data_IF_515580686455
#
_entry.id   IF_515580686455
#
_cell.length_a   1.000
_cell.length_b   1.000
_cell.length_c   1.000
_cell.angle_alpha   90.00
_cell.angle_beta   90.00
_cell.angle_gamma   90.00
#
_symmetry.space_group_name_H-M   'P 1'
#
loop_
_entity.id
_entity.type
_entity.pdbx_description
1 polymer ?
#
# COMPACT_ATOMS: atom_id res chain seq x y z
N UNK A 1 8.52 7.18 -30.65
CA UNK A 1 9.68 8.51 -30.85
C UNK A 1 9.25 9.31 -29.62
N UNK A 2 9.91 10.24 -28.96
CA UNK A 2 9.72 11.32 -28.53
C UNK A 2 8.92 12.83 -29.33
N UNK A 3 7.89 12.97 -28.41
CA UNK A 3 7.08 14.08 -29.07
C UNK A 3 7.69 15.41 -29.06
N UNK A 4 8.63 15.48 -28.59
CA UNK A 4 9.41 16.92 -28.42
C UNK A 4 11.15 16.68 -28.31
N UNK A 5 12.25 17.08 -29.11
CA UNK A 5 13.33 16.79 -29.39
C UNK A 5 14.29 17.02 -27.43
N UNK A 6 14.80 16.13 -27.21
CA UNK A 6 15.76 16.75 -25.40
C UNK A 6 16.53 17.67 -25.30
N UNK A 7 15.88 18.35 -24.50
CA UNK A 7 16.99 19.70 -24.39
C UNK A 7 18.16 19.71 -24.22
N UNK A 8 18.56 20.49 -23.63
CA UNK A 8 20.41 20.62 -23.91
C UNK A 8 20.91 20.25 -22.39
N UNK A 9 19.26 20.46 -21.42
CA UNK A 9 19.51 19.89 -19.69
C UNK A 9 18.84 18.66 -19.64
N UNK A 10 18.47 17.85 -20.85
CA UNK A 10 17.94 16.81 -20.70
C UNK A 10 19.00 15.63 -20.58
N UNK A 11 19.61 16.35 -22.17
CA UNK A 11 21.58 15.49 -22.07
C UNK A 11 22.20 15.60 -20.90
N UNK A 12 22.51 16.68 -20.23
CA UNK A 12 23.21 16.81 -18.86
C UNK A 12 22.33 15.82 -18.40
N UNK A 13 20.91 15.62 -17.95
CA UNK A 13 20.60 14.69 -16.72
C UNK A 13 21.00 13.24 -17.39
N UNK A 14 20.59 12.77 -18.22
CA UNK A 14 20.78 11.51 -18.48
C UNK A 14 22.45 11.15 -18.61
N UNK A 15 23.41 12.16 -18.73
CA UNK A 15 24.43 11.81 -18.89
C UNK A 15 24.89 11.82 -16.76
N UNK A 16 24.59 12.75 -16.31
CA UNK A 16 24.54 12.37 -14.98
C UNK A 16 24.35 11.18 -14.26
N UNK A 17 22.85 10.78 -15.06
CA UNK A 17 21.94 9.15 -14.42
C UNK A 17 23.09 8.51 -14.75
N UNK A 18 23.73 8.51 -15.96
CA UNK A 18 24.73 7.65 -16.63
C UNK A 18 25.37 7.75 -15.79
N UNK A 19 26.67 8.31 -15.24
CA UNK A 19 27.67 8.19 -14.21
C UNK A 19 27.26 7.61 -13.00
N UNK A 20 25.78 7.55 -12.75
CA UNK A 20 25.62 7.03 -11.39
C UNK A 20 25.47 5.61 -11.67
N UNK A 21 25.22 5.04 -12.84
CA UNK A 21 24.66 3.56 -13.34
C UNK A 21 23.38 3.41 -13.53
N UNK A 22 22.69 4.41 -13.94
CA UNK A 22 21.11 4.85 -13.95
C UNK A 22 21.06 4.91 -15.15
N UNK A 23 20.38 4.18 -16.23
CA UNK A 23 20.23 4.10 -17.92
C UNK A 23 18.38 4.74 -18.00
N UNK A 24 18.87 6.08 -18.50
CA UNK A 24 17.28 6.86 -18.73
C UNK A 24 17.67 7.09 -19.64
N UNK A 25 16.31 7.21 -21.26
CA UNK A 25 16.05 7.53 -21.98
C UNK A 25 15.42 8.86 -22.24
N UNK A 26 15.44 9.68 -23.31
CA UNK A 26 14.94 11.22 -23.41
C UNK A 26 13.11 10.88 -23.56
N UNK A 27 12.88 9.87 -23.48
CA UNK A 27 11.51 9.07 -24.20
C UNK A 27 10.88 9.07 -22.62
N UNK A 28 12.04 8.19 -21.42
CA UNK A 28 11.28 8.09 -20.28
C UNK A 28 10.89 9.98 -19.19
N UNK A 29 12.38 10.49 -19.58
CA UNK A 29 12.09 11.43 -19.18
C UNK A 29 10.87 12.26 -19.51
N UNK A 30 10.51 12.28 -20.35
CA UNK A 30 9.44 12.87 -21.14
C UNK A 30 7.76 12.17 -20.60
N UNK A 31 7.81 10.91 -20.38
CA UNK A 31 6.91 10.41 -20.17
C UNK A 31 6.35 10.74 -18.52
N UNK A 32 7.76 10.58 -17.65
CA UNK A 32 7.76 10.80 -16.70
C UNK A 32 7.00 12.32 -16.47
N UNK A 33 7.63 13.01 -16.72
CA UNK A 33 6.59 14.65 -16.90
C UNK A 33 5.57 14.61 -17.45
N UNK A 34 5.07 14.11 -18.46
CA UNK A 34 3.60 14.29 -18.94
C UNK A 34 2.68 13.32 -17.42
N UNK A 35 3.19 12.65 -16.78
CA UNK A 35 2.75 11.81 -15.55
C UNK A 35 2.46 13.02 -14.23
N UNK A 36 3.28 14.07 -14.09
CA UNK A 36 3.61 15.02 -13.33
C UNK A 36 5.07 14.03 -11.94
N UNK A 37 5.55 12.94 -12.36
CA UNK A 37 6.34 12.06 -11.41
C UNK A 37 7.52 13.08 -11.57
N UNK A 38 8.04 14.32 -12.74
CA UNK A 38 9.15 14.67 -12.48
C UNK A 38 9.00 15.98 -12.87
N UNK A 39 9.37 16.84 -12.08
CA UNK A 39 9.40 18.29 -12.47
C UNK A 39 9.73 18.61 -13.48
N UNK A 40 9.05 19.97 -14.18
CA UNK A 40 9.39 20.47 -15.42
C UNK A 40 11.19 21.03 -14.53
N UNK A 41 11.94 21.26 -16.09
CA UNK A 41 13.46 21.97 -15.41
C UNK A 41 12.86 23.52 -15.30
N UNK A 42 13.15 24.13 -14.35
CA UNK A 42 13.32 26.10 -14.03
C UNK A 42 14.06 26.60 -15.37
N UNK A 43 13.01 27.75 -15.55
CA UNK A 43 14.07 28.23 -16.88
C UNK A 43 14.78 29.53 -16.26
N UNK A 44 16.14 30.07 -16.36
CA UNK A 44 16.47 31.14 -15.91
C UNK A 44 16.62 32.02 -17.71
N UNK A 45 16.26 33.36 -17.27
CA UNK A 45 16.56 34.14 -18.31
C UNK A 45 17.97 34.72 -18.70
N UNK A 46 19.00 34.44 -19.64
CA UNK A 46 19.81 34.73 -19.49
C UNK A 46 20.37 36.48 -19.73
N UNK A 47 19.43 37.54 -19.75
CA UNK A 47 19.03 38.67 -20.12
C UNK A 47 19.32 39.17 -21.64
N UNK A 48 19.46 40.29 -21.63
CA UNK A 48 19.55 41.22 -22.90
C UNK A 48 19.76 40.19 -24.01
N UNK A 49 18.21 40.30 -24.34
CA UNK A 49 17.56 38.92 -25.42
C UNK A 49 18.46 37.91 -25.72
N UNK A 50 19.30 37.39 -24.84
CA UNK A 50 19.94 35.87 -25.30
C UNK A 50 19.51 34.84 -24.68
N UNK A 51 17.77 34.66 -24.91
CA UNK A 51 16.90 33.64 -24.63
C UNK A 51 16.59 33.29 -23.20
N UNK A 52 16.37 32.13 -22.75
CA UNK A 52 16.06 31.40 -21.81
C UNK A 52 16.87 29.84 -21.61
N UNK A 53 17.68 29.72 -20.65
CA UNK A 53 18.11 28.51 -20.59
C UNK A 53 17.58 27.61 -18.99
N UNK A 54 17.34 26.49 -19.48
CA UNK A 54 16.51 25.14 -18.38
C UNK A 54 17.77 25.37 -17.65
N UNK A 55 17.82 25.13 -16.53
CA UNK A 55 18.83 24.25 -15.27
C UNK A 55 18.40 23.56 -14.64
N UNK A 56 19.24 21.74 -14.15
CA UNK A 56 18.78 20.91 -13.19
C UNK A 56 19.59 21.48 -11.59
N UNK A 57 17.91 21.17 -10.73
CA UNK A 57 18.26 21.39 -9.41
C UNK A 57 18.46 20.07 -9.28
N UNK A 58 19.36 19.83 -7.57
CA UNK A 58 19.85 18.32 -7.59
C UNK A 58 18.20 17.41 -7.25
N UNK A 59 17.22 18.56 -7.21
CA UNK A 59 16.13 17.62 -6.45
C UNK A 59 15.53 16.97 -8.03
N UNK A 60 15.79 17.61 -8.63
CA UNK A 60 15.49 17.41 -10.11
C UNK A 60 16.39 15.63 -10.51
N UNK A 61 17.71 16.03 -10.06
CA UNK A 61 18.64 14.84 -10.34
C UNK A 61 18.24 13.69 -9.65
N UNK A 62 17.93 13.75 -7.87
CA UNK A 62 17.44 12.96 -7.30
C UNK A 62 16.33 12.05 -7.47
N UNK A 63 15.07 12.79 -7.48
CA UNK A 63 14.07 12.32 -8.43
C UNK A 63 14.18 11.47 -9.55
N UNK A 64 14.80 11.89 -10.43
CA UNK A 64 14.70 11.17 -12.21
C UNK A 64 16.25 10.01 -11.74
N UNK A 65 16.78 10.01 -10.77
CA UNK A 65 17.05 9.27 -10.34
C UNK A 65 16.77 8.10 -9.43
N UNK A 66 16.47 7.96 -8.74
CA UNK A 66 14.60 7.46 -7.88
C UNK A 66 14.64 6.55 -9.02
N UNK A 67 13.57 7.73 -10.04
CA UNK A 67 12.16 7.20 -11.04
C UNK A 67 13.60 6.19 -12.03
N UNK A 68 14.66 6.57 -11.74
CA UNK A 68 15.37 5.27 -13.11
C UNK A 68 15.61 4.13 -12.55
N UNK A 69 16.00 4.08 -11.07
CA UNK A 69 15.86 2.74 -10.20
C UNK A 69 14.95 1.82 -10.41
N UNK A 70 14.07 2.91 -9.91
CA UNK A 70 12.19 1.77 -9.61
C UNK A 70 11.50 1.59 -10.92
N UNK A 71 12.02 2.34 -11.77
CA UNK A 71 11.24 2.20 -13.49
C UNK A 71 11.49 1.14 -14.25
N UNK A 72 11.39 -0.63 -13.99
CA UNK A 72 11.85 -1.30 -14.48
C UNK A 72 11.31 -0.83 -15.74
N UNK A 73 12.13 -1.32 -17.36
CA UNK A 73 10.91 -1.58 -18.51
C UNK A 73 10.39 -2.24 -18.38
N UNK A 74 9.30 -2.60 -18.73
CA UNK A 74 8.18 -3.38 -18.89
C UNK A 74 6.64 -3.54 -17.56
N UNK A 75 7.04 -2.86 -16.59
CA UNK A 75 6.02 -2.42 -15.42
C UNK A 75 5.48 -0.98 -15.67
N UNK A 76 4.28 -0.97 -16.39
CA UNK A 76 3.14 -0.35 -15.87
C UNK A 76 3.18 -0.31 -14.51
N UNK A 77 3.43 0.95 -13.91
CA UNK A 77 3.22 1.66 -12.69
C UNK A 77 1.77 1.69 -13.10
N UNK A 78 1.30 0.96 -12.52
CA UNK A 78 -0.43 1.72 -12.54
C UNK A 78 -0.35 2.38 -10.89
N UNK A 79 -0.72 3.80 -12.15
CA UNK A 79 -0.07 4.42 -11.12
C UNK A 79 -1.23 5.05 -10.06
N UNK A 80 -0.74 4.59 -8.58
CA UNK A 80 -0.98 5.22 -7.56
C UNK A 80 -1.93 6.78 -7.48
N UNK A 81 -1.33 7.70 -8.32
CA UNK A 81 -1.19 8.83 -9.05
C UNK A 81 -2.92 9.00 -9.41
N UNK A 82 -3.30 8.26 -10.56
CA UNK A 82 -4.32 8.21 -11.12
C UNK A 82 -5.77 7.70 -9.92
N UNK A 83 -5.45 6.92 -8.91
CA UNK A 83 -6.40 7.29 -7.97
C UNK A 83 -6.50 8.07 -6.54
N UNK A 84 -5.21 8.68 -6.96
CA UNK A 84 -5.40 9.99 -6.03
C UNK A 84 -5.85 11.12 -6.34
N UNK A 85 -5.29 11.23 -7.75
CA UNK A 85 -6.25 12.40 -8.86
C UNK A 85 -7.55 12.31 -8.82
N UNK A 86 -7.89 10.73 -8.66
CA UNK A 86 -9.13 10.42 -8.96
C UNK A 86 -10.46 10.78 -7.59
N UNK A 87 -9.83 10.49 -6.41
CA UNK A 87 -10.30 11.05 -5.30
C UNK A 87 -10.21 12.63 -4.99
N UNK A 88 -8.99 13.40 -5.18
CA UNK A 88 -8.93 14.70 -4.86
C UNK A 88 -9.61 15.53 -5.95
N UNK A 89 -9.91 15.28 -7.05
CA UNK A 89 -11.09 15.82 -7.91
C UNK A 89 -12.25 15.41 -7.48
N UNK A 90 -12.65 14.57 -6.53
CA UNK A 90 -13.90 13.95 -6.36
C UNK A 90 -14.53 13.19 -7.54
N UNK A 91 -13.98 12.66 -8.44
CA UNK A 91 -14.11 12.11 -9.26
C UNK A 91 -14.02 10.15 -9.90
N UNK A 92 -15.32 10.13 -9.39
CA UNK A 92 -15.47 8.73 -9.05
C UNK A 92 -15.45 7.55 -10.62
N UNK A 93 -15.88 8.27 -11.37
CA UNK A 93 -15.13 7.68 -12.68
C UNK A 93 -13.33 7.03 -12.92
N UNK A 94 -12.54 7.99 -12.77
CA UNK A 94 -11.40 8.06 -12.50
C UNK A 94 -10.64 6.58 -11.62
N UNK A 95 -11.90 7.02 -10.47
CA UNK A 95 -10.99 6.00 -8.77
C UNK A 95 -11.61 4.71 -9.57
N UNK A 96 -12.63 4.65 -10.67
CA UNK A 96 -12.90 3.21 -10.88
C UNK A 96 -12.53 2.40 -11.66
N UNK A 97 -11.72 3.32 -12.98
CA UNK A 97 -10.87 3.09 -13.70
C UNK A 97 -9.39 2.63 -12.95
N UNK A 98 -8.74 3.27 -12.36
CA UNK A 98 -7.90 3.11 -11.56
C UNK A 98 -7.74 1.97 -10.80
N UNK A 99 -9.08 1.37 -10.08
CA UNK A 99 -9.43 0.28 -9.54
C UNK A 99 -9.47 -1.05 -10.39
N UNK A 100 -10.10 -0.80 -11.21
CA UNK A 100 -9.79 -1.70 -12.44
C UNK A 100 -8.90 -2.42 -13.22
N UNK A 101 -7.97 -1.44 -13.25
CA UNK A 101 -6.66 -0.99 -14.07
C UNK A 101 -5.80 -1.68 -13.06
N UNK A 102 -5.89 -1.53 -11.54
CA UNK A 102 -5.20 -2.21 -10.66
C UNK A 102 -5.03 -3.82 -10.31
N UNK A 103 -6.78 -4.28 -9.84
CA UNK A 103 -6.87 -5.68 -10.08
C UNK A 103 -6.85 -6.39 -11.63
N UNK A 104 -7.15 -5.80 -12.67
CA UNK A 104 -6.67 -5.78 -13.89
C UNK A 104 -4.84 -6.77 -14.09
N UNK A 105 -4.39 -5.56 -13.46
CA UNK A 105 -2.84 -5.95 -13.37
C UNK A 105 -2.55 -7.00 -12.59
N UNK A 106 -2.71 -7.09 -11.25
CA UNK A 106 -2.80 -8.04 -10.39
C UNK A 106 -3.09 -9.65 -10.88
N UNK A 107 -4.23 -9.38 -11.83
CA UNK A 107 -4.60 -11.25 -12.00
C UNK A 107 -3.87 -11.39 -13.28
N UNK A 108 -3.30 -10.55 -14.48
CA UNK A 108 -2.35 -10.96 -15.62
C UNK A 108 -1.05 -11.30 -14.80
N UNK A 109 -0.46 -10.57 -13.30
CA UNK A 109 0.40 -11.30 -12.83
C UNK A 109 0.56 -12.91 -12.32
N UNK A 110 -1.17 -12.80 -12.03
CA UNK A 110 -1.04 -14.25 -11.03
C UNK A 110 -1.63 -15.09 -12.13
N UNK A 111 -1.03 -14.93 -13.47
CA UNK A 111 -2.01 -16.04 -14.60
C UNK A 111 -3.21 -15.89 -15.16
N UNK A 112 -4.10 -15.17 -14.28
CA UNK A 112 -5.72 -14.98 -14.30
C UNK A 112 -6.49 -14.60 -15.68
N UNK A 113 -5.40 -14.41 -16.68
CA UNK A 113 -6.08 -14.41 -18.18
C UNK A 113 -6.98 -15.48 -18.46
N UNK A 114 -8.21 -14.77 -19.67
CA UNK A 114 -8.54 -16.09 -20.01
C UNK A 114 -8.12 -16.88 -21.00
N UNK A 115 -7.42 -16.48 -21.19
CA UNK A 115 -6.46 -17.81 -22.15
C UNK A 115 -5.55 -19.27 -21.50
N UNK A 116 -5.26 -18.57 -20.15
CA UNK A 116 -4.06 -19.09 -19.27
C UNK A 116 -4.85 -20.64 -18.54
N UNK A 117 -3.72 -21.73 -18.77
CA UNK A 117 -3.84 -22.93 -18.10
C UNK A 117 -4.14 -22.81 -16.78
N UNK A 118 -4.71 -23.65 -15.83
CA UNK A 118 -4.72 -24.01 -14.92
C UNK A 118 -2.52 -24.00 -14.03
N UNK A 119 -2.28 -24.77 -15.01
CA UNK A 119 -0.61 -24.68 -14.60
C UNK A 119 0.27 -23.76 -14.83
N UNK A 120 -0.59 -22.69 -15.78
CA UNK A 120 -0.01 -21.19 -16.02
C UNK A 120 -0.23 -20.40 -14.78
N UNK A 121 -1.47 -20.03 -14.23
CA UNK A 121 -1.94 -19.77 -13.35
C UNK A 121 -0.80 -20.52 -11.88
N UNK A 122 -1.26 -21.49 -11.43
CA UNK A 122 0.06 -22.01 -10.99
C UNK A 122 1.65 -21.61 -10.60
N UNK A 123 2.11 -21.74 -11.78
CA UNK A 123 3.49 -21.24 -11.54
C UNK A 123 3.72 -19.50 -11.59
N UNK A 124 2.60 -19.16 -12.41
CA UNK A 124 2.49 -17.41 -11.90
C UNK A 124 2.12 -16.73 -10.17
N UNK A 125 1.39 -17.51 -9.90
CA UNK A 125 0.75 -17.44 -8.34
C UNK A 125 1.97 -17.80 -7.41
N UNK A 126 2.75 -18.88 -7.72
CA UNK A 126 4.31 -19.16 -7.19
C UNK A 126 5.40 -18.33 -7.26
N UNK A 127 5.39 -17.97 -9.07
CA UNK A 127 6.42 -16.55 -9.38
C UNK A 127 6.55 -15.63 -8.44
N UNK A 128 5.30 -14.89 -8.19
CA UNK A 128 5.05 -13.88 -7.61
C UNK A 128 4.89 -14.08 -6.31
N UNK A 129 4.48 -15.12 -5.56
CA UNK A 129 4.68 -14.92 -4.13
C UNK A 129 6.71 -15.21 -4.27
N UNK A 130 7.52 -15.75 -4.75
CA UNK A 130 8.53 -15.89 -4.54
C UNK A 130 9.14 -14.18 -5.06
N UNK A 131 8.72 -13.60 -5.27
CA UNK A 131 9.61 -12.34 -5.90
C UNK A 131 8.53 -11.23 -4.60
N UNK A 132 7.78 -11.40 -3.85
CA UNK A 132 7.46 -10.77 -3.00
C UNK A 132 7.07 -11.27 -1.68
N UNK A 133 8.64 -11.85 -1.37
CA UNK A 133 9.14 -12.73 -0.29
C UNK A 133 9.36 -12.15 1.14
N UNK A 134 8.93 -10.73 0.76
CA UNK A 134 8.97 -9.56 2.23
C UNK A 134 7.38 -9.50 2.74
N UNK A 135 5.98 -10.17 2.10
CA UNK A 135 5.14 -10.28 2.77
C UNK A 135 4.64 -10.91 3.75
N UNK A 136 4.63 -10.15 5.27
CA UNK A 136 4.39 -10.75 6.43
C UNK A 136 5.01 -9.83 6.71
N UNK A 137 4.56 -8.56 7.82
CA UNK A 137 4.95 -7.44 8.25
C UNK A 137 5.48 -7.62 9.37
N UNK A 138 6.14 -6.03 9.69
CA UNK A 138 7.07 -5.75 10.37
C UNK A 138 6.30 -6.01 12.11
N UNK A 139 5.16 -7.19 12.00
CA UNK A 139 4.54 -7.11 12.93
C UNK A 139 5.52 -8.47 14.34
N UNK A 140 6.11 -9.36 14.04
CA UNK A 140 7.22 -10.13 14.49
C UNK A 140 8.40 -9.16 14.90
N UNK A 141 9.04 -8.21 13.96
CA UNK A 141 9.86 -7.61 14.32
C UNK A 141 9.85 -6.61 15.60
N UNK A 142 8.21 -5.60 15.44
CA UNK A 142 8.10 -4.91 16.53
C UNK A 142 6.95 -5.88 17.63
N UNK A 143 6.87 -6.80 17.79
CA UNK A 143 6.91 -7.53 19.10
C UNK A 143 7.82 -8.07 19.88
N UNK A 144 9.19 -8.21 19.03
CA UNK A 144 10.22 -8.30 19.61
C UNK A 144 10.85 -7.54 20.82
N UNK A 145 11.18 -6.26 19.56
CA UNK A 145 11.24 -4.89 19.85
C UNK A 145 10.38 -4.21 21.36
N UNK A 146 9.07 -4.41 20.88
CA UNK A 146 8.01 -4.11 22.15
C UNK A 146 8.55 -4.78 23.78
N UNK A 147 9.25 -6.38 23.49
CA UNK A 147 9.62 -7.00 24.39
C UNK A 147 10.80 -7.04 24.75
N UNK A 148 12.02 -6.18 24.60
CA UNK A 148 13.04 -5.61 24.26
C UNK A 148 13.44 -4.44 25.34
N UNK A 149 11.79 -3.65 25.45
CA UNK A 149 11.56 -2.79 26.30
C UNK A 149 10.87 -3.05 27.55
N UNK A 150 10.70 -4.39 27.67
CA UNK A 150 10.50 -5.15 29.00
C UNK A 150 8.93 -4.97 28.69
N UNK A 151 8.27 -4.80 27.95
CA UNK A 151 6.78 -5.04 28.21
C UNK A 151 6.03 -6.76 27.38
N UNK A 152 5.19 -6.76 28.26
CA UNK A 152 4.50 -8.19 28.40
C UNK A 152 4.19 -8.63 26.94
N UNK A 153 4.45 -9.64 25.92
CA UNK A 153 3.42 -9.45 24.61
C UNK A 153 3.22 -10.52 25.12
N UNK A 154 2.72 -11.52 25.59
CA UNK A 154 2.01 -12.69 25.72
C UNK A 154 0.71 -12.37 24.65
N UNK A 155 0.08 -11.91 25.36
CA UNK A 155 -1.38 -11.55 24.49
C UNK A 155 -1.20 -11.20 23.49
N UNK A 156 -0.07 -10.58 22.27
CA UNK A 156 0.15 -10.71 20.89
C UNK A 156 0.23 -11.75 20.20
N UNK A 157 -0.65 -12.31 19.54
CA UNK A 157 -0.29 -13.18 18.57
C UNK A 157 1.10 -13.05 17.87
N UNK A 158 1.71 -14.35 17.92
CA UNK A 158 3.10 -14.68 16.89
C UNK A 158 2.26 -14.85 15.34
N UNK A 159 2.92 -14.22 14.18
CA UNK A 159 2.21 -13.92 13.53
C UNK A 159 3.77 -15.25 12.50
N UNK A 160 3.26 -15.87 11.70
CA UNK A 160 3.73 -17.23 11.07
C UNK A 160 4.91 -15.89 10.17
N UNK A 161 6.17 -16.82 9.83
CA UNK A 161 7.04 -16.51 9.44
C UNK A 161 7.23 -16.27 7.65
N UNK A 162 7.45 -14.70 7.59
CA UNK A 162 7.32 -14.05 6.20
C UNK A 162 7.84 -15.26 5.26
N UNK A 163 8.98 -15.38 5.09
CA UNK A 163 10.02 -15.94 4.33
C UNK A 163 9.62 -17.36 3.58
N UNK A 164 7.62 -17.70 4.08
CA UNK A 164 7.76 -19.26 3.74
C UNK A 164 6.20 -18.72 2.89
N UNK A 165 6.63 -18.74 1.48
CA UNK A 165 5.61 -18.37 0.55
C UNK A 165 3.96 -19.05 0.06
N UNK A 166 4.29 -20.19 1.22
CA UNK A 166 2.84 -21.21 0.68
C UNK A 166 1.38 -20.69 0.93
N UNK A 167 1.52 -19.36 1.65
CA UNK A 167 0.33 -19.01 2.55
C UNK A 167 -0.38 -17.79 1.31
N UNK A 168 0.99 -16.76 0.73
CA UNK A 168 1.15 -16.07 -0.21
C UNK A 168 0.84 -16.51 -1.57
N UNK A 169 1.23 -18.18 -1.44
CA UNK A 169 0.68 -18.89 -3.04
C UNK A 169 -0.52 -19.21 -3.42
N UNK A 170 -1.10 -19.51 -2.15
CA UNK A 170 -2.94 -19.98 -1.89
C UNK A 170 -3.37 -19.08 -2.15
N UNK A 171 -3.00 -18.00 -1.61
CA UNK A 171 -3.97 -16.82 -1.36
C UNK A 171 -4.14 -16.05 -3.03
N UNK A 172 -3.10 -16.13 -3.92
CA UNK A 172 -2.49 -15.35 -5.03
C UNK A 172 -3.51 -16.19 -5.92
N UNK A 173 -3.36 -17.99 -5.71
CA UNK A 173 -4.26 -18.96 -6.41
C UNK A 173 -5.84 -18.51 -6.20
N UNK A 174 -6.14 -19.09 -5.02
CA UNK A 174 -7.66 -18.37 -4.58
C UNK A 174 -7.81 -17.02 -5.36
N UNK A 175 -7.21 -16.13 -5.62
CA UNK A 175 -7.75 -14.45 -6.32
C UNK A 175 -7.54 -15.14 -7.55
N UNK A 176 -6.21 -15.90 -8.27
CA UNK A 176 -6.46 -16.08 -9.78
C UNK A 176 -6.95 -16.88 -10.41
N UNK A 177 -7.97 -18.03 -9.78
CA UNK A 177 -8.74 -18.89 -10.47
C UNK A 177 -9.96 -19.51 -9.29
N UNK A 178 -10.43 -18.48 -8.12
CA UNK A 178 -11.58 -18.65 -7.06
C UNK A 178 -11.45 -20.02 -6.38
N UNK A 179 -12.26 -20.10 -5.50
CA UNK A 179 -12.23 -21.22 -4.81
C UNK A 179 -12.25 -22.78 -5.41
N UNK A 180 -12.96 -22.40 -6.80
CA UNK A 180 -13.36 -24.06 -7.54
C UNK A 180 -11.72 -24.66 -8.10
N UNK A 181 -10.83 -24.24 -7.91
CA UNK A 181 -9.71 -24.49 -8.07
C UNK A 181 -8.68 -25.18 -7.01
N UNK A 182 -8.88 -24.60 -5.97
CA UNK A 182 -8.34 -24.73 -4.55
C UNK A 182 -8.93 -25.75 -3.70
N UNK A 183 -8.47 -26.60 -3.47
CA UNK A 183 -9.06 -27.67 -2.46
C UNK A 183 -8.64 -26.61 -0.63
N UNK A 184 -9.97 -27.76 -0.25
CA UNK A 184 -9.73 -26.83 1.39
C UNK A 184 -8.59 -27.93 2.10
N UNK A 185 -8.12 -28.71 1.74
CA UNK A 185 -7.13 -29.72 2.12
C UNK A 185 -5.66 -29.28 1.68
N UNK A 186 -5.53 -28.26 0.22
CA UNK A 186 -4.51 -27.83 0.19
C UNK A 186 -4.36 -26.21 1.35
N UNK A 187 -5.44 -25.87 1.67
CA UNK A 187 -5.41 -24.77 2.94
C UNK A 187 -4.64 -25.78 3.99
N UNK A 188 -5.08 -26.75 4.22
CA UNK A 188 -4.04 -27.53 5.87
C UNK A 188 -2.97 -27.44 5.44
N UNK A 189 -2.18 -27.91 3.91
CA UNK A 189 -1.27 -28.10 3.37
C UNK A 189 -0.21 -26.53 3.46
N UNK A 190 -0.36 -25.42 3.61
CA UNK A 190 0.18 -24.32 3.46
C UNK A 190 0.43 -23.52 4.95
N UNK A 191 -0.92 -23.80 5.31
CA UNK A 191 -0.86 -24.03 7.04
C UNK A 191 0.40 -24.72 7.63
N UNK A 192 0.10 -26.00 7.31
CA UNK A 192 1.17 -26.79 7.76
C UNK A 192 2.58 -26.37 7.35
N UNK A 193 2.77 -25.99 6.52
CA UNK A 193 4.21 -25.50 5.94
C UNK A 193 4.42 -24.30 6.63
N UNK A 194 3.54 -23.38 6.43
CA UNK A 194 3.73 -22.08 7.10
C UNK A 194 4.53 -22.17 8.73
N UNK A 195 3.45 -23.10 9.55
CA UNK A 195 3.61 -23.05 11.34
C UNK A 195 4.86 -24.33 11.45
N UNK A 196 5.12 -25.10 10.18
CA UNK A 196 5.98 -26.51 10.32
C UNK A 196 5.54 -27.57 11.45
N UNK A 197 4.11 -27.58 10.99
CA UNK A 197 3.73 -28.76 12.07
C UNK A 197 3.72 -29.75 11.33
N UNK A 198 3.24 -30.94 12.58
CA UNK A 198 4.12 -32.43 12.21
C UNK A 198 2.93 -32.76 10.81
N UNK A 199 3.16 -33.77 10.21
CA UNK A 199 2.12 -34.43 9.52
C UNK A 199 1.31 -34.93 9.84
N UNK A 200 0.84 -35.61 10.92
CA UNK A 200 0.09 -36.13 11.37
C UNK A 200 -1.12 -35.02 11.91
N UNK A 201 -0.46 -33.87 12.43
CA UNK A 201 -1.58 -32.60 12.92
C UNK A 201 -2.11 -31.84 11.16
N UNK A 202 -1.38 -32.04 10.37
CA UNK A 202 -1.93 -31.45 8.97
C UNK A 202 -2.75 -32.49 8.31
N UNK A 203 -2.58 -33.87 8.63
CA UNK A 203 -3.48 -34.73 7.98
C UNK A 203 -4.70 -34.78 9.35
N UNK A 204 -4.57 -34.48 10.45
CA UNK A 204 -5.82 -34.45 11.05
C UNK A 204 -6.92 -33.38 10.54
N UNK A 205 -5.60 -32.06 10.53
CA UNK A 205 -6.76 -31.03 9.85
C UNK A 205 -7.62 -31.46 8.20
N UNK A 206 -6.98 -31.83 7.75
CA UNK A 206 -7.00 -32.35 6.33
C UNK A 206 -8.64 -33.62 6.65
N UNK A 207 -8.32 -34.27 7.52
CA UNK A 207 -9.66 -35.07 7.98
C UNK A 207 -10.73 -34.01 8.28
N UNK A 208 -10.64 -33.11 9.25
CA UNK A 208 -11.47 -31.86 9.99
C UNK A 208 -12.41 -31.27 9.09
N UNK A 209 -11.28 -30.57 7.95
CA UNK A 209 -11.95 -30.15 6.46
C UNK A 209 -12.45 -30.75 6.07
N UNK A 210 -12.36 -32.09 5.44
CA UNK A 210 -12.79 -33.06 4.33
C UNK A 210 -14.37 -33.15 5.09
N UNK A 211 -14.49 -33.45 6.40
CA UNK A 211 -15.50 -33.91 7.49
C UNK A 211 -16.36 -32.64 7.34
N UNK A 212 -15.69 -31.22 7.81
CA UNK A 212 -16.80 -29.94 7.32
C UNK A 212 -17.54 -30.19 6.10
N UNK A 213 -16.73 -30.30 5.28
CA UNK A 213 -17.03 -30.22 3.53
C UNK A 213 -18.15 -31.36 3.43
N UNK A 214 -18.56 -32.38 3.52
CA UNK A 214 -19.25 -33.32 3.84
C UNK A 214 -20.21 -32.97 4.37
N UNK A 215 -20.44 -32.54 5.87
CA UNK A 215 -21.54 -32.22 6.27
C UNK A 215 -22.17 -31.32 5.89
N UNK A 216 -21.58 -29.89 5.29
CA UNK A 216 -21.64 -28.56 4.50
C UNK A 216 -22.73 -29.21 3.34
N UNK A 217 -22.35 -30.08 2.94
CA UNK A 217 -23.08 -30.43 1.59
C UNK A 217 -24.12 -31.34 1.76
N UNK A 218 -24.02 -32.22 2.72
CA UNK A 218 -25.18 -32.94 3.67
C UNK A 218 -26.18 -31.71 4.08
N UNK A 219 -26.26 -30.76 4.59
CA UNK A 219 -26.93 -29.94 4.88
C UNK A 219 -27.67 -28.59 3.67
N UNK A 220 -26.67 -28.59 1.97
CA UNK A 220 -26.96 -27.57 1.52
C UNK A 220 -26.36 -26.67 1.32
N UNK A 221 -25.19 -26.48 2.68
CA UNK A 221 -24.65 -25.18 2.74
C UNK A 221 -23.58 -25.02 1.71
N UNK A 222 -22.71 -24.03 1.50
CA UNK A 222 -21.30 -23.92 1.04
C UNK A 222 -20.43 -24.48 2.30
N UNK A 223 -19.37 -25.20 1.88
CA UNK A 223 -18.61 -25.47 3.16
C UNK A 223 -17.59 -24.50 3.14
N UNK A 224 -17.39 -23.19 2.47
CA UNK A 224 -16.53 -22.26 1.56
C UNK A 224 -17.21 -20.87 3.35
N UNK A 225 -18.36 -21.32 3.46
CA UNK A 225 -19.08 -20.48 4.54
C UNK A 225 -18.64 -19.70 5.85
N UNK A 226 -18.06 -21.07 6.42
CA UNK A 226 -17.27 -20.86 7.77
C UNK A 226 -15.91 -20.15 7.64
N UNK A 227 -15.19 -20.16 6.46
CA UNK A 227 -14.18 -19.70 6.07
C UNK A 227 -14.30 -18.02 6.10
N UNK A 228 -13.12 -17.22 5.94
CA UNK A 228 -12.82 -15.88 5.61
C UNK A 228 -13.03 -15.72 3.69
N UNK A 229 -14.09 -15.19 3.44
CA UNK A 229 -14.79 -14.92 2.23
C UNK A 229 -13.24 -14.79 1.53
N UNK A 230 -13.17 -15.94 0.63
CA UNK A 230 -12.32 -15.54 -1.08
C UNK A 230 -12.70 -14.47 -1.95
N UNK A 231 -11.48 -14.09 -2.44
CA UNK A 231 -11.56 -12.64 -3.49
C UNK A 231 -11.13 -12.97 -4.46
N UNK A 232 -11.52 -13.47 -5.18
CA UNK A 232 -10.82 -13.93 -6.73
C UNK A 232 -11.02 -12.64 -7.33
N UNK A 233 -10.40 -12.61 -8.59
CA UNK A 233 -10.46 -11.31 -9.32
C UNK A 233 -11.73 -10.48 -10.00
N UNK A 234 -12.05 -11.62 -10.38
CA UNK A 234 -13.75 -11.63 -10.98
C UNK A 234 -14.69 -10.81 -10.22
N UNK A 235 -14.89 -11.20 -9.00
CA UNK A 235 -15.78 -10.96 -8.17
C UNK A 235 -15.47 -9.50 -7.66
N UNK A 236 -14.00 -8.96 -7.45
CA UNK A 236 -13.21 -7.76 -6.98
C UNK A 236 -13.73 -6.78 -7.67
N UNK A 237 -13.45 -6.97 -9.15
CA UNK A 237 -13.47 -6.22 -10.23
C UNK A 237 -14.97 -5.86 -10.72
N UNK A 238 -16.07 -7.06 -10.79
CA UNK A 238 -17.52 -6.65 -10.39
C UNK A 238 -18.05 -5.80 -8.99
N UNK A 239 -17.49 -6.13 -7.67
CA UNK A 239 -17.73 -5.37 -6.72
C UNK A 239 -17.13 -3.66 -7.21
N UNK A 240 -16.39 -3.61 -7.73
CA UNK A 240 -15.59 -2.32 -8.31
C UNK A 240 -16.64 -1.62 -9.43
N UNK A 241 -17.35 -2.25 -9.86
CA UNK A 241 -17.55 -2.02 -11.22
C UNK A 241 -19.23 -1.36 -10.46
N UNK A 242 -19.92 -2.55 -9.82
CA UNK A 242 -21.29 -1.96 -9.26
C UNK A 242 -21.66 -1.39 -8.27
N UNK A 243 -20.52 -0.71 -7.71
CA UNK A 243 -20.73 -0.07 -6.79
C UNK A 243 -21.22 1.25 -6.72
N UNK A 244 -21.96 1.84 -5.83
CA UNK A 244 -22.52 3.24 -6.16
C UNK A 244 -20.99 4.34 -6.22
N UNK A 245 -21.07 5.74 -6.91
CA UNK A 245 -20.14 6.66 -6.46
C UNK A 245 -19.72 7.00 -5.12
N UNK A 246 -20.67 7.03 -4.62
CA UNK A 246 -20.48 8.43 -3.24
C UNK A 246 -19.75 7.05 -2.57
N UNK A 247 -20.11 5.53 -2.62
CA UNK A 247 -19.31 4.93 -1.62
C UNK A 247 -18.39 3.99 -2.29
N UNK A 248 -18.58 4.36 -3.43
CA UNK A 248 -16.66 3.93 -3.87
C UNK A 248 -15.68 4.75 -3.18
N UNK A 249 -16.11 6.70 -3.74
CA UNK A 249 -15.27 7.58 -3.15
C UNK A 249 -14.81 7.53 -1.90
N UNK A 250 -15.93 7.07 -0.80
CA UNK A 250 -16.05 7.02 0.40
C UNK A 250 -14.75 5.77 0.71
N UNK A 251 -14.99 4.25 0.50
CA UNK A 251 -14.44 3.79 0.66
C UNK A 251 -12.78 3.81 0.16
N UNK A 252 -12.52 4.26 -0.97
CA UNK A 252 -11.01 4.66 -1.52
C UNK A 252 -10.77 6.08 -0.41
N UNK A 253 -11.37 6.68 0.32
CA UNK A 253 -10.26 7.84 0.42
C UNK A 253 -9.79 6.96 2.24
N UNK A 254 -11.39 6.51 2.92
CA UNK A 254 -11.10 5.59 3.84
C UNK A 254 -9.80 4.82 4.22
N UNK A 255 -9.81 3.72 2.88
CA UNK A 255 -8.31 2.97 2.77
C UNK A 255 -7.17 3.23 2.61
N UNK A 256 -7.27 4.53 1.67
CA UNK A 256 -6.13 5.27 1.45
C UNK A 256 -5.38 6.00 2.12
N UNK A 257 -6.38 6.86 3.09
CA UNK A 257 -6.02 7.58 4.16
C UNK A 257 -5.43 6.85 5.10
N UNK A 258 -6.39 5.47 6.45
CA UNK A 258 -5.86 4.78 6.94
C UNK A 258 -4.58 4.09 6.29
N UNK A 259 -4.17 3.86 5.42
CA UNK A 259 -2.79 3.24 4.97
C UNK A 259 -1.75 4.09 4.81
N UNK A 260 -2.16 5.39 4.92
CA UNK A 260 -1.43 6.30 5.11
C UNK A 260 -0.65 6.18 6.60
N UNK A 261 -1.60 6.49 6.95
CA UNK A 261 -1.56 6.59 8.56
C UNK A 261 -1.18 5.43 9.45
N UNK A 262 -1.29 4.11 8.61
CA UNK A 262 -0.89 3.04 8.98
C UNK A 262 1.30 3.14 8.96
N UNK A 263 1.14 3.12 7.67
CA UNK A 263 2.99 3.63 7.37
C UNK A 263 3.67 4.29 8.19
N UNK A 264 2.76 5.76 8.41
CA UNK A 264 3.55 6.65 9.68
C UNK A 264 3.56 5.96 10.92
N UNK A 265 2.11 5.04 11.39
CA UNK A 265 2.47 4.95 12.79
C UNK A 265 3.27 3.84 13.00
N UNK A 266 3.35 2.77 11.84
CA UNK A 266 4.61 1.82 12.02
C UNK A 266 6.13 2.37 11.92
N UNK A 267 6.44 3.33 11.36
CA UNK A 267 7.98 4.33 11.33
C UNK A 267 8.10 5.08 12.74
N UNK A 268 6.65 5.33 12.85
CA UNK A 268 6.69 6.39 14.05
C UNK A 268 7.07 5.00 15.64
N UNK A 269 6.73 3.77 15.58
CA UNK A 269 6.92 2.98 16.47
C UNK A 269 8.53 1.91 15.98
N UNK A 270 8.55 2.29 15.14
CA UNK A 270 10.38 1.84 14.90
C UNK A 270 11.04 2.85 15.41
N UNK A 271 10.87 4.13 15.20
CA UNK A 271 11.64 5.34 15.85
C UNK A 271 11.29 5.22 17.41
N UNK A 272 10.26 5.09 18.01
CA UNK A 272 10.43 4.94 19.27
C UNK A 272 10.84 3.72 19.86
N UNK A 273 10.60 2.97 19.34
CA UNK A 273 11.35 1.92 19.97
C UNK A 273 12.96 2.28 20.27
N UNK A 274 13.45 2.59 18.96
CA UNK A 274 15.11 3.32 18.73
C UNK A 274 15.29 4.56 19.56
N UNK A 275 14.32 4.45 20.28
CA UNK A 275 14.57 5.93 21.26
C UNK A 275 14.83 7.32 20.55
N UNK A 276 14.31 7.56 18.96
CA UNK A 276 15.11 8.38 18.48
C UNK A 276 13.63 9.67 18.93
N UNK A 277 13.87 10.59 19.46
CA UNK A 277 13.44 11.91 19.13
C UNK A 277 12.76 12.68 18.12
N UNK A 278 11.49 11.71 17.68
CA UNK A 278 10.74 12.82 16.26
C UNK A 278 9.36 13.23 16.48
N UNK A 279 9.08 14.03 15.78
CA UNK A 279 7.39 14.31 16.47
C UNK A 279 6.81 13.19 16.40
N UNK A 280 6.60 12.59 15.35
CA UNK A 280 5.93 11.35 14.95
C UNK A 280 6.00 9.89 15.76
N UNK A 281 7.04 9.68 16.54
CA UNK A 281 7.64 8.73 17.25
C UNK A 281 6.65 7.88 18.50
N UNK A 282 5.96 6.96 18.08
CA UNK A 282 5.59 6.28 19.26
C UNK A 282 5.87 5.69 20.18
N UNK A 283 5.06 5.59 21.19
CA UNK A 283 5.92 5.22 22.51
C UNK A 283 5.80 3.33 22.88
N UNK A 284 6.87 2.60 22.93
CA UNK A 284 6.43 1.10 23.34
C UNK A 284 5.39 0.32 23.43
N UNK A 285 4.45 1.54 24.38
CA UNK A 285 3.10 1.01 24.69
C UNK A 285 1.70 0.97 24.21
N UNK A 286 2.34 2.26 23.24
CA UNK A 286 1.22 2.40 22.05
C UNK A 286 1.49 1.79 20.58
N UNK A 287 3.39 1.27 20.78
CA UNK A 287 3.08 0.18 20.16
C UNK A 287 2.53 -1.16 20.10
N UNK A 288 2.69 -1.59 21.72
CA UNK A 288 1.96 -2.69 22.18
C UNK A 288 0.38 -2.55 22.12
N UNK A 289 0.25 -1.75 21.87
CA UNK A 289 -1.49 -1.37 21.92
C UNK A 289 -2.05 -1.42 20.51
N UNK A 290 -0.77 -0.86 19.15
CA UNK A 290 -1.39 -1.00 18.07
C UNK A 290 -1.29 -2.43 17.52
N UNK A 291 -0.37 -3.16 18.08
CA UNK A 291 -0.33 -4.77 17.73
C UNK A 291 -1.43 -5.59 18.33
N UNK A 292 -1.84 -5.38 19.77
CA UNK A 292 -3.23 -5.84 19.74
C UNK A 292 -4.77 -5.49 19.32
N UNK A 293 -4.26 -4.29 18.15
CA UNK A 293 -5.78 -4.06 18.03
C UNK A 293 -5.99 -5.08 16.49
N UNK A 294 -8.22 -5.64 16.71
CA UNK A 294 -7.44 -6.73 15.47
C UNK A 294 -7.90 -6.03 14.28
N UNK A 295 -7.67 -4.57 13.43
CA UNK A 295 -7.73 -4.29 12.44
C UNK A 295 -6.50 -4.04 11.85
N UNK A 296 -5.28 -4.34 13.22
CA UNK A 296 -3.63 -4.30 12.41
C UNK A 296 -3.36 -5.78 12.26
N UNK A 297 -4.00 -7.10 12.71
CA UNK A 297 -3.87 -8.71 12.88
C UNK A 297 -4.30 -8.85 10.90
N UNK A 298 -5.73 -8.37 11.04
CA UNK A 298 -6.37 -8.48 9.40
C UNK A 298 -5.51 -7.96 8.08
N UNK A 299 -5.33 -6.82 9.03
CA UNK A 299 -5.32 -5.61 7.32
C UNK A 299 -4.26 -4.45 7.68
N UNK A 300 -4.07 -4.01 8.69
CA UNK A 300 -2.69 -3.27 8.96
C UNK A 300 -1.44 -3.50 8.70
N UNK A 301 -1.13 -5.12 9.35
CA UNK A 301 0.42 -5.61 8.90
C UNK A 301 0.77 -5.71 7.73
N UNK A 302 -0.47 -5.93 6.82
CA UNK A 302 0.17 -6.23 5.27
C UNK A 302 0.22 -5.16 4.90
N UNK A 303 0.00 -3.83 5.23
CA UNK A 303 -0.74 -2.54 5.06
C UNK A 303 0.55 -1.77 5.40
N UNK A 304 1.77 -2.28 6.21
CA UNK A 304 2.96 -1.38 6.71
C UNK A 304 4.31 -1.24 5.76
N UNK A 305 3.99 -2.02 4.65
CA UNK A 305 5.20 -2.08 3.74
C UNK A 305 5.13 -1.24 2.48
N UNK A 306 6.39 -0.87 2.32
CA UNK A 306 6.79 -0.15 0.52
C UNK A 306 5.88 -0.58 -0.65
N UNK A 307 5.63 -2.02 -0.84
CA UNK A 307 4.50 -2.35 -1.19
C UNK A 307 3.20 -2.24 -1.65
N UNK A 308 3.02 -1.71 -0.72
CA UNK A 308 1.58 -1.91 0.40
C UNK A 308 1.09 -0.15 -0.60
N UNK A 309 1.80 0.66 -1.02
CA UNK A 309 1.20 1.98 -1.74
C UNK A 309 1.08 1.38 -3.21
N UNK A 310 1.60 0.59 -3.69
CA UNK A 310 1.04 -0.01 -5.36
C UNK A 310 -0.50 0.21 -5.49
N UNK A 311 -1.04 0.70 -6.67
CA UNK A 311 -1.96 1.15 -7.15
C UNK A 311 -3.24 -0.76 -7.27
N UNK A 312 -2.22 -1.41 -7.85
CA UNK A 312 -2.79 -2.95 -7.46
C UNK A 312 -3.28 -3.00 -5.90
N UNK A 313 -2.63 -3.32 -5.04
CA UNK A 313 -2.46 -3.47 -3.74
C UNK A 313 -3.86 -2.19 -3.00
N UNK A 314 -3.61 -0.80 -2.77
CA UNK A 314 -4.78 -0.27 -2.83
C UNK A 314 -6.52 -0.63 -3.70
N UNK A 315 -6.04 -0.93 -4.98
CA UNK A 315 -7.44 -1.67 -5.43
C UNK A 315 -7.92 -2.87 -4.86
N UNK A 316 -7.06 -3.76 -4.59
CA UNK A 316 -7.29 -5.05 -3.87
C UNK A 316 -8.12 -4.39 -2.52
N UNK A 317 -7.43 -3.90 -1.61
CA UNK A 317 -8.17 -3.35 -0.05
C UNK A 317 -9.34 -2.83 -0.24
N UNK A 318 -9.79 -1.53 -1.75
CA UNK A 318 -10.69 -1.00 -1.85
C UNK A 318 -12.13 -2.01 -2.25
N UNK A 319 -11.75 -3.12 -3.08
CA UNK A 319 -12.28 -3.93 -3.77
C UNK A 319 -12.97 -4.88 -2.28
N UNK A 320 -11.97 -5.60 -1.39
CA UNK A 320 -12.47 -5.89 -0.33
C UNK A 320 -13.11 -5.13 0.55
N UNK A 321 -12.89 -4.09 0.76
CA UNK A 321 -13.86 -3.18 1.33
C UNK A 321 -15.29 -3.15 1.12
N UNK A 322 -15.52 -2.99 -0.07
CA UNK A 322 -17.13 -2.85 -0.65
C UNK A 322 -17.30 -4.32 -0.58
N UNK A 323 -16.78 -5.51 -0.64
CA UNK A 323 -17.23 -6.40 -0.44
C UNK A 323 -17.53 -7.46 1.04
N UNK A 324 -16.63 -6.63 1.66
CA UNK A 324 -16.81 -6.92 3.24
C UNK A 324 -17.82 -6.20 4.18
N UNK A 325 -19.13 -6.86 4.98
CA UNK A 325 -19.58 -5.50 5.09
C UNK A 325 -19.23 -5.31 6.52
N UNK A 326 -19.23 -4.03 6.92
CA UNK A 326 -18.44 -3.17 8.38
C UNK A 326 -17.28 -3.43 7.95
N UNK A 327 -16.86 -3.79 7.21
CA UNK A 327 -14.87 -3.34 6.63
C UNK A 327 -14.69 -2.76 6.95
N UNK A 328 -15.44 -1.36 6.43
CA UNK A 328 -14.80 0.19 6.14
C UNK A 328 -15.55 0.64 7.29
N UNK A 329 -16.36 0.76 8.46
CA UNK A 329 -16.69 1.28 9.71
C UNK A 329 -15.50 0.75 10.53
N UNK A 330 -15.11 -0.65 10.23
CA UNK A 330 -14.10 -0.99 11.58
C UNK A 330 -12.99 0.05 11.23
N UNK A 331 -12.92 0.01 9.95
CA UNK A 331 -11.82 0.63 9.14
C UNK A 331 -10.96 2.00 9.71
N UNK A 332 -12.51 2.89 9.93
CA UNK A 332 -12.54 4.08 9.53
C UNK A 332 -12.23 4.40 11.39
N UNK A 333 -13.16 3.13 12.24
CA UNK A 333 -12.36 3.18 13.85
C UNK A 333 -10.80 3.33 14.02
N UNK A 334 -10.29 2.19 13.02
CA UNK A 334 -9.23 2.07 13.09
C UNK A 334 -7.74 3.38 12.81
N UNK A 335 -8.50 4.00 11.65
CA UNK A 335 -8.25 5.27 11.17
C UNK A 335 -7.97 6.13 12.06
N UNK A 336 -9.32 6.53 13.42
CA UNK A 336 -9.28 7.12 14.38
C UNK A 336 -8.40 7.12 15.29
N UNK A 337 -7.99 5.90 15.65
CA UNK A 337 -7.26 5.04 16.28
C UNK A 337 -5.80 5.33 16.34
N UNK A 338 -5.15 5.21 15.10
CA UNK A 338 -3.93 5.44 14.54
C UNK A 338 -3.86 6.97 14.76
N UNK A 339 -4.96 8.17 14.26
CA UNK A 339 -4.66 9.56 14.12
C UNK A 339 -4.42 9.96 15.88
N UNK A 340 -5.01 9.23 17.16
CA UNK A 340 -4.59 9.54 18.19
C UNK A 340 -3.06 9.04 19.25
N UNK A 341 -2.96 7.61 18.15
CA UNK A 341 -1.92 7.11 18.32
C UNK A 341 -0.53 8.19 17.99
N UNK A 342 -0.95 8.41 16.71
CA UNK A 342 0.11 9.59 16.38
C UNK A 342 0.25 11.05 16.66
N UNK A 343 -0.68 11.41 17.91
CA UNK A 343 -1.02 12.80 18.14
C UNK A 343 -1.26 13.69 16.67
N UNK A 344 -1.99 13.46 16.02
CA UNK A 344 -1.87 14.24 14.95
C UNK A 344 -2.80 15.65 15.32
N UNK A 345 -3.71 15.40 16.43
CA UNK A 345 -4.40 16.79 16.44
C UNK A 345 -3.46 17.65 17.09
N UNK A 346 -2.24 17.20 18.26
CA UNK A 346 -1.58 18.06 18.60
C UNK A 346 -0.78 18.88 18.13
N UNK A 347 -0.23 18.24 16.31
CA UNK A 347 0.77 18.51 15.64
C UNK A 347 0.30 19.56 14.79
N UNK A 348 -1.05 19.43 14.66
CA UNK A 348 -1.92 19.94 14.10
C UNK A 348 -2.04 21.56 14.32
N UNK A 349 -2.60 21.63 15.97
CA UNK A 349 -2.47 22.86 16.68
C UNK A 349 -1.07 23.89 17.16
N UNK A 350 0.39 22.77 17.19
CA UNK A 350 1.55 23.54 17.07
C UNK A 350 2.07 24.15 15.59
N UNK A 351 1.45 23.45 14.79
CA UNK A 351 1.85 24.25 13.13
C UNK A 351 0.72 25.85 12.67
N UNK A 352 -0.14 25.91 13.82
CA UNK A 352 -1.37 26.83 13.25
C UNK A 352 -0.21 28.27 13.40
N UNK A 353 0.31 29.43 13.16
CA UNK A 353 1.03 30.61 13.07
C UNK A 353 0.42 31.29 14.27
N UNK A 354 0.64 31.13 15.58
CA UNK A 354 0.80 32.33 16.87
C UNK A 354 0.36 33.71 16.14
N UNK A 355 -1.19 33.51 16.26
CA UNK A 355 -1.96 35.24 16.16
C UNK A 355 -2.03 36.25 17.08
N UNK A 356 -0.70 35.70 18.20
CA UNK A 356 -0.44 36.83 19.56
C UNK A 356 0.80 37.62 18.95
N UNK A 357 0.64 38.65 18.35
CA UNK A 357 1.93 39.67 17.85
C UNK A 357 1.00 40.93 17.33
N UNK A 358 -0.52 41.48 17.83
CA UNK A 358 -0.95 42.76 17.66
C UNK A 358 0.46 43.52 18.22
N UNK A 359 0.72 44.43 17.57
CA UNK A 359 1.75 45.20 18.11
C UNK A 359 1.10 46.53 18.86
N UNK A 360 1.61 46.93 19.80
CA UNK A 360 0.79 47.66 20.38
C UNK A 360 0.81 49.25 19.74
N UNK A 361 -0.67 49.54 19.84
CA UNK A 361 -1.30 51.19 18.86
C UNK A 361 -0.19 52.02 19.94
N UNK A 362 0.83 52.52 19.37
CA UNK A 362 1.02 54.04 19.70
C UNK A 362 -0.08 55.25 18.98
N UNK A 363 -0.67 54.82 20.42
CA UNK A 363 -1.10 56.39 20.50
C UNK A 363 -0.46 57.20 20.54
N UNK A 364 -0.37 58.27 19.53
CA UNK A 364 0.92 59.49 19.86
C UNK A 364 -0.76 60.76 20.20
N UNK A 365 -0.27 60.97 21.16
CA UNK A 365 -0.68 61.90 21.96
C UNK A 365 0.39 63.22 21.57
N UNK A 366 -0.68 64.25 20.66
CA UNK A 366 -0.27 65.55 19.79
C UNK A 366 -1.08 66.39 21.02
N UNK A 367 -0.30 67.33 21.93
CA UNK A 367 -0.98 68.55 22.62
C UNK A 367 -0.85 69.48 21.69
N UNK A 368 -1.79 70.25 21.75
CA UNK A 368 -1.71 71.50 20.91
C UNK A 368 -0.55 72.93 21.24
N UNK A 369 0.42 73.46 20.80
CA UNK A 369 0.86 74.69 21.22
C UNK A 369 0.68 75.67 20.27
#
# INVERSE_FOLDING_TARGET
MPRTPPTGADAELIALLAARGVKVSAYQLERWRAQGLLPRNPYRSLGRGRGRAAHLTPEIIATAELLGRTSRQGRKNADLTELVKGMGAQNPAVVRAACITGLTDLAHQTGAGPEAGAQDRLDAAAQLARTQRHYGGFHNELRALVAEHGLDVDDIPELPPTERPALLELALRLFSSGRDEVGLDEIADALGAVWNWPQDTVEEMRRSLARSEIEAFGRGEDPWDDLPPVHDAHSLIAAIQDCADSELLHTAETVTTTSSYQMMATLGSLAGLAQLTLPLAVSPEATRTMLRHPIWLTWGQSHSQAGAFSNASQAFAIAVGLRTPGFIDRLADYQDFLRGLLRLDELAGSLQPSTASTPPSATGDVGPS
#
